data_IF_650127433631
#
_entry.id   IF_650127433631
#
_cell.length_a   1.000
_cell.length_b   1.000
_cell.length_c   1.000
_cell.angle_alpha   90.00
_cell.angle_beta   90.00
_cell.angle_gamma   90.00
#
_symmetry.space_group_name_H-M   'P 1'
#
loop_
_entity.id
_entity.type
_entity.pdbx_description
1 polymer ?
#
# COMPACT_ATOMS: atom_id res chain seq x y z
N UNK A 1 10.34 23.33 14.55
CA UNK A 1 10.20 23.48 13.06
C UNK A 1 8.81 24.19 12.62
N UNK A 2 9.08 25.73 12.13
CA UNK A 2 8.06 26.87 11.75
C UNK A 2 7.33 25.84 10.55
N UNK A 3 6.16 26.01 10.99
CA UNK A 3 5.01 25.21 9.38
C UNK A 3 4.42 26.32 8.46
N UNK A 4 5.32 26.53 7.78
CA UNK A 4 4.73 27.78 6.57
C UNK A 4 3.62 27.42 5.81
N UNK A 5 2.56 27.83 6.40
CA UNK A 5 1.12 28.10 5.83
C UNK A 5 1.37 28.46 4.41
N UNK A 6 1.17 27.71 3.42
CA UNK A 6 1.04 28.58 1.69
C UNK A 6 0.10 29.81 2.05
N UNK A 7 1.06 30.74 1.28
CA UNK A 7 0.56 32.08 1.05
C UNK A 7 -0.99 31.79 0.21
N UNK A 8 -2.34 32.33 0.42
CA UNK A 8 -3.50 32.53 -0.38
C UNK A 8 -3.11 32.46 -1.85
N UNK A 9 -3.21 31.52 -2.75
CA UNK A 9 -3.28 32.31 -4.00
C UNK A 9 -4.17 33.43 -4.50
N UNK A 10 -3.64 34.67 -4.85
CA UNK A 10 -4.27 35.43 -5.95
C UNK A 10 -4.81 34.99 -6.45
N UNK A 11 -6.27 35.65 -7.13
CA UNK A 11 -6.95 35.57 -8.19
C UNK A 11 -6.60 35.86 -9.55
N UNK A 12 -6.21 34.69 -10.06
CA UNK A 12 -6.10 35.48 -11.42
C UNK A 12 -6.97 36.79 -12.66
N UNK A 13 -6.94 37.74 -13.23
CA UNK A 13 -7.32 38.68 -13.49
C UNK A 13 -8.34 37.84 -14.75
N UNK A 14 -7.93 36.76 -15.36
CA UNK A 14 -8.76 36.65 -17.07
C UNK A 14 -9.07 35.79 -16.62
N UNK A 15 -9.36 35.27 -15.45
CA UNK A 15 -10.75 33.91 -14.76
C UNK A 15 -11.88 34.48 -15.23
N UNK A 16 -12.42 36.27 -14.47
CA UNK A 16 -13.53 36.20 -15.12
C UNK A 16 -14.28 36.49 -16.28
N UNK A 17 -13.30 36.58 -17.10
CA UNK A 17 -13.77 36.40 -18.33
C UNK A 17 -14.37 35.15 -19.45
N UNK A 18 -13.41 34.35 -18.97
CA UNK A 18 -13.57 33.13 -19.64
C UNK A 18 -14.46 32.19 -18.75
N UNK A 19 -14.76 32.67 -17.58
CA UNK A 19 -15.77 32.25 -16.49
C UNK A 19 -17.36 32.36 -16.98
N UNK A 20 -17.37 34.08 -17.16
CA UNK A 20 -18.42 34.83 -17.97
C UNK A 20 -18.76 33.82 -19.24
N UNK A 21 -18.04 33.25 -20.47
CA UNK A 21 -18.02 32.84 -22.00
C UNK A 21 -18.61 31.29 -21.65
N UNK A 22 -17.72 30.93 -20.52
CA UNK A 22 -18.37 29.47 -20.06
C UNK A 22 -19.66 29.12 -19.64
N UNK A 23 -19.94 30.26 -19.02
CA UNK A 23 -21.50 30.16 -18.58
C UNK A 23 -22.49 30.25 -19.42
N UNK A 24 -22.14 31.39 -20.61
CA UNK A 24 -22.80 31.62 -21.58
C UNK A 24 -23.40 30.59 -23.01
N UNK A 25 -22.72 29.33 -22.52
CA UNK A 25 -22.26 28.29 -23.81
C UNK A 25 -23.56 27.47 -23.14
N UNK A 26 -23.88 27.46 -21.96
CA UNK A 26 -24.09 26.38 -20.91
C UNK A 26 -25.88 26.18 -22.08
N UNK A 27 -26.47 25.07 -21.95
CA UNK A 27 -27.63 24.61 -22.14
C UNK A 27 -28.59 25.31 -21.57
N UNK A 28 -29.80 25.61 -22.18
CA UNK A 28 -30.98 26.43 -21.50
C UNK A 28 -31.13 25.48 -20.04
N UNK A 29 -31.77 24.40 -20.06
CA UNK A 29 -31.95 23.67 -19.23
C UNK A 29 -31.20 24.07 -17.49
N UNK A 30 -30.03 23.88 -18.09
CA UNK A 30 -29.33 23.44 -17.04
C UNK A 30 -28.76 25.10 -16.60
N UNK A 31 -29.03 25.93 -17.60
CA UNK A 31 -29.01 27.57 -17.36
C UNK A 31 -29.92 27.79 -16.52
N UNK A 32 -31.46 27.20 -16.57
CA UNK A 32 -32.24 27.82 -15.55
C UNK A 32 -32.43 27.03 -14.28
N UNK A 33 -31.77 26.15 -14.25
CA UNK A 33 -31.55 25.56 -13.38
C UNK A 33 -30.64 26.15 -12.32
N UNK A 34 -29.20 26.55 -12.38
CA UNK A 34 -27.93 27.65 -12.07
C UNK A 34 -29.13 28.58 -11.47
N UNK A 35 -29.58 29.32 -12.28
CA UNK A 35 -30.37 30.68 -12.00
C UNK A 35 -31.16 30.49 -10.93
N UNK A 36 -32.00 29.58 -10.77
CA UNK A 36 -32.86 28.94 -9.48
C UNK A 36 -31.97 28.65 -8.10
N UNK A 37 -30.85 27.96 -8.50
CA UNK A 37 -30.00 27.78 -7.52
C UNK A 37 -29.26 28.73 -6.93
N UNK A 38 -29.01 29.92 -7.73
CA UNK A 38 -28.51 30.98 -7.36
C UNK A 38 -29.31 32.06 -6.40
N UNK A 39 -30.55 32.27 -7.29
CA UNK A 39 -31.91 33.11 -6.25
C UNK A 39 -31.86 31.92 -5.59
N UNK A 40 -32.08 31.21 -5.39
CA UNK A 40 -32.28 30.06 -4.15
C UNK A 40 -31.06 30.43 -2.80
N UNK A 41 -30.04 32.21 -3.11
CA UNK A 41 -28.81 31.71 -2.30
C UNK A 41 -27.97 30.69 -2.68
N UNK A 42 -27.60 29.81 -3.26
CA UNK A 42 -26.55 29.09 -3.83
C UNK A 42 -25.38 30.07 -4.38
N UNK A 43 -24.27 29.65 -4.27
CA UNK A 43 -23.29 30.34 -4.87
C UNK A 43 -22.42 29.60 -6.43
N UNK A 44 -21.89 29.83 -6.98
CA UNK A 44 -20.77 29.06 -7.89
C UNK A 44 -19.32 29.27 -7.31
N UNK A 45 -18.75 27.89 -6.80
CA UNK A 45 -17.41 27.34 -6.19
C UNK A 45 -16.59 27.89 -7.36
N UNK A 46 -16.68 27.06 -8.31
CA UNK A 46 -15.69 27.18 -9.51
C UNK A 46 -16.47 26.85 -10.70
N UNK A 47 -15.74 27.30 -11.83
CA UNK A 47 -16.52 26.80 -13.25
C UNK A 47 -15.24 26.17 -14.15
N UNK A 48 -15.13 25.63 -14.95
CA UNK A 48 -13.71 24.56 -15.32
C UNK A 48 -14.37 23.97 -16.80
N UNK A 49 -13.63 24.33 -18.03
CA UNK A 49 -13.76 24.07 -19.08
C UNK A 49 -13.19 22.97 -19.51
N UNK A 50 -13.40 21.92 -19.96
CA UNK A 50 -12.57 20.72 -20.54
C UNK A 50 -12.00 19.80 -19.21
N UNK A 51 -13.18 19.91 -18.18
CA UNK A 51 -12.88 19.34 -16.47
C UNK A 51 -14.08 18.18 -16.68
N UNK A 52 -13.07 16.77 -16.17
CA UNK A 52 -13.83 15.63 -15.96
C UNK A 52 -15.15 16.10 -15.03
N UNK A 53 -16.42 15.65 -14.92
CA UNK A 53 -17.18 14.40 -16.15
C UNK A 53 -16.72 15.53 -17.77
N UNK A 54 -17.05 16.85 -17.83
CA UNK A 54 -17.04 17.28 -19.12
C UNK A 54 -15.81 17.31 -20.20
N UNK A 55 -16.27 16.63 -21.30
CA UNK A 55 -15.27 16.60 -22.30
C UNK A 55 -14.74 17.54 -22.56
N UNK A 56 -13.44 17.80 -23.33
CA UNK A 56 -12.92 19.17 -24.00
C UNK A 56 -13.43 20.32 -24.34
N UNK A 57 -15.00 20.12 -25.18
CA UNK A 57 -15.58 21.12 -25.78
C UNK A 57 -16.33 21.48 -24.69
N UNK A 58 -16.69 20.94 -23.50
CA UNK A 58 -17.61 21.45 -22.83
C UNK A 58 -17.19 22.29 -21.68
N UNK A 59 -18.59 22.03 -20.69
CA UNK A 59 -17.69 22.61 -19.02
C UNK A 59 -18.60 22.10 -18.23
N UNK A 60 -18.23 21.89 -16.75
CA UNK A 60 -18.45 22.35 -15.17
C UNK A 60 -18.32 23.50 -14.70
N UNK A 61 -19.57 23.30 -13.91
CA UNK A 61 -19.85 23.97 -13.03
C UNK A 61 -19.94 23.70 -11.36
N UNK A 62 -19.12 24.01 -10.63
CA UNK A 62 -19.55 23.14 -9.12
C UNK A 62 -20.75 24.48 -8.34
N UNK A 63 -21.37 23.59 -7.64
CA UNK A 63 -22.18 24.58 -6.73
C UNK A 63 -21.62 24.67 -5.41
N UNK A 64 -21.73 25.63 -4.23
CA UNK A 64 -20.82 25.80 -2.95
C UNK A 64 -21.76 24.94 -2.51
N UNK A 65 -23.26 24.44 -2.18
CA UNK A 65 -24.01 24.12 -1.64
C UNK A 65 -24.49 22.73 -2.20
N UNK A 66 -24.72 21.99 -1.66
CA UNK A 66 -25.64 20.87 -2.23
C UNK A 66 -27.06 21.23 -2.69
N UNK A 67 -27.89 20.92 -4.22
CA UNK A 67 -28.91 21.50 -4.39
C UNK A 67 -30.24 22.12 -3.76
N UNK A 68 -30.51 22.98 -3.52
CA UNK A 68 -30.90 23.29 -2.48
C UNK A 68 -32.80 23.94 -2.88
N UNK A 69 -32.97 23.48 -4.44
CA UNK A 69 -34.29 24.25 -4.91
C UNK A 69 -35.10 22.99 -4.58
N UNK A 70 -36.16 22.23 -4.66
CA UNK A 70 -36.77 21.27 -4.23
C UNK A 70 -37.88 21.03 -5.70
N UNK A 71 -37.63 21.86 -6.56
CA UNK A 71 -38.33 21.89 -7.84
C UNK A 71 -38.29 20.84 -8.69
N UNK A 72 -39.11 20.51 -9.38
CA UNK A 72 -38.67 19.42 -10.78
C UNK A 72 -37.73 20.17 -11.12
N UNK A 73 -36.79 19.03 -11.92
CA UNK A 73 -35.41 19.56 -13.00
C UNK A 73 -36.28 19.84 -14.23
N UNK A 74 -35.82 20.79 -14.63
CA UNK A 74 -35.93 20.97 -16.39
C UNK A 74 -36.35 20.13 -17.13
N UNK A 75 -37.03 20.53 -17.73
CA UNK A 75 -37.19 19.21 -18.97
C UNK A 75 -35.83 18.96 -19.73
N UNK A 76 -35.55 17.29 -20.05
CA UNK A 76 -34.55 17.15 -20.51
C UNK A 76 -33.42 17.39 -19.81
N UNK A 77 -33.46 17.83 -18.53
CA UNK A 77 -32.19 17.49 -17.50
C UNK A 77 -32.08 16.17 -16.82
N UNK A 78 -31.32 15.66 -16.40
CA UNK A 78 -30.95 14.73 -15.64
C UNK A 78 -29.86 14.93 -14.93
N UNK A 79 -29.83 14.16 -13.59
CA UNK A 79 -29.11 13.93 -12.36
C UNK A 79 -29.01 12.72 -12.16
N UNK A 80 -27.41 12.24 -11.56
CA UNK A 80 -26.99 11.31 -11.19
C UNK A 80 -26.52 11.08 -9.78
N UNK A 81 -26.39 10.76 -8.69
CA UNK A 81 -25.87 11.01 -7.88
C UNK A 81 -25.09 9.77 -8.08
N UNK A 82 -24.02 10.52 -7.38
CA UNK A 82 -22.83 9.95 -7.59
C UNK A 82 -21.98 10.10 -5.62
N UNK A 83 -21.40 8.32 -5.75
CA UNK A 83 -20.76 8.37 -4.39
C UNK A 83 -19.07 8.87 -4.42
N UNK A 84 -18.95 10.06 -5.06
CA UNK A 84 -17.48 10.74 -5.19
C UNK A 84 -17.23 11.38 -4.12
N UNK A 85 -15.84 11.72 -4.16
CA UNK A 85 -15.30 12.50 -3.10
C UNK A 85 -15.24 13.56 -3.59
N UNK A 86 -15.11 14.05 -4.74
CA UNK A 86 -14.97 15.05 -5.37
C UNK A 86 -16.26 15.91 -5.72
N UNK A 87 -17.63 15.45 -5.71
CA UNK A 87 -19.04 15.86 -5.77
C UNK A 87 -20.01 14.50 -5.73
N UNK A 88 -21.38 15.32 -5.29
CA UNK A 88 -22.40 14.26 -5.08
C UNK A 88 -23.11 14.14 -6.06
N UNK A 89 -23.90 15.16 -7.14
CA UNK A 89 -24.49 14.68 -7.80
C UNK A 89 -23.66 15.55 -8.92
N UNK A 90 -23.87 14.48 -10.21
CA UNK A 90 -23.86 14.75 -11.67
C UNK A 90 -25.07 15.10 -12.33
N UNK A 91 -25.62 16.60 -12.80
CA UNK A 91 -26.88 17.17 -13.53
C UNK A 91 -26.32 17.89 -14.90
N UNK A 92 -26.97 17.30 -15.79
CA UNK A 92 -26.25 17.35 -17.32
C UNK A 92 -27.66 17.53 -18.12
N UNK A 93 -27.19 17.91 -18.99
CA UNK A 93 -28.52 17.83 -20.05
C UNK A 93 -28.26 17.38 -21.67
N UNK A 94 -28.60 16.62 -22.48
CA UNK A 94 -28.60 16.10 -23.74
C UNK A 94 -27.87 15.07 -23.83
N UNK A 95 -26.18 15.21 -24.59
CA UNK A 95 -25.19 14.48 -24.64
C UNK A 95 -24.33 14.21 -24.00
N UNK A 96 -24.64 15.54 -22.57
CA UNK A 96 -23.58 15.02 -21.66
C UNK A 96 -21.91 15.72 -22.09
N UNK A 97 -22.30 17.75 -22.63
CA UNK A 97 -20.96 18.09 -22.31
C UNK A 97 -20.80 19.10 -21.28
N UNK A 98 -21.68 19.49 -20.75
CA UNK A 98 -22.07 20.42 -19.56
C UNK A 98 -22.66 19.79 -18.30
N UNK A 99 -22.22 20.21 -17.59
CA UNK A 99 -22.53 20.15 -16.22
C UNK A 99 -22.74 20.31 -14.95
N UNK A 100 -23.66 20.73 -14.55
CA UNK A 100 -23.75 21.45 -12.65
C UNK A 100 -23.62 20.20 -11.76
N UNK A 101 -22.25 20.20 -11.28
CA UNK A 101 -21.85 19.61 -9.79
C UNK A 101 -22.26 19.69 -8.71
N UNK A 102 -22.72 19.29 -7.40
CA UNK A 102 -23.28 19.77 -5.98
C UNK A 102 -21.95 18.86 -5.70
N UNK A 103 -21.32 19.78 -4.44
CA UNK A 103 -20.46 19.39 -3.61
C UNK A 103 -20.67 17.96 -3.14
N UNK A 104 -19.48 17.32 -2.92
CA UNK A 104 -19.62 16.11 -1.92
C UNK A 104 -20.23 15.88 -0.71
N UNK A 105 -21.23 15.16 -0.01
CA UNK A 105 -22.07 15.33 1.48
C UNK A 105 -20.88 15.01 2.38
N UNK A 106 -21.09 15.34 3.71
CA UNK A 106 -20.29 15.78 4.53
C UNK A 106 -19.59 14.04 4.73
N UNK A 107 -18.19 13.76 4.77
CA UNK A 107 -17.20 12.83 5.11
C UNK A 107 -18.51 11.89 6.49
N UNK A 108 -18.57 10.46 6.00
CA UNK A 108 -19.36 9.66 7.01
C UNK A 108 -18.51 9.82 8.88
N UNK A 109 -19.18 9.36 9.41
CA UNK A 109 -18.46 9.30 10.75
C UNK A 109 -17.53 8.32 10.36
N UNK A 110 -16.28 8.92 11.27
CA UNK A 110 -15.06 7.99 10.97
C UNK A 110 -15.73 6.78 11.64
N UNK A 111 -15.07 5.59 11.48
CA UNK A 111 -15.57 4.27 12.08
C UNK A 111 -14.73 4.06 13.72
N UNK A 112 -15.27 3.98 14.86
CA UNK A 112 -14.60 3.44 15.71
C UNK A 112 -13.13 2.29 15.78
N UNK A 113 -12.10 2.43 16.12
CA UNK A 113 -11.19 2.41 15.76
C UNK A 113 -10.95 0.89 16.86
N UNK A 114 -11.46 1.80 18.02
CA UNK A 114 -11.40 0.60 19.43
C UNK A 114 -12.68 -0.75 18.65
N UNK A 115 -13.68 -0.51 17.86
CA UNK A 115 -14.48 -1.51 17.54
C UNK A 115 -13.80 -2.34 16.51
N UNK A 116 -13.16 -1.72 16.12
CA UNK A 116 -12.12 -2.34 14.71
C UNK A 116 -11.12 -2.79 15.46
N UNK A 117 -10.63 -2.61 16.21
CA UNK A 117 -9.43 -3.23 16.81
C UNK A 117 -10.25 -4.81 17.65
N UNK A 118 -11.28 -4.38 18.50
CA UNK A 118 -11.70 -5.62 19.14
C UNK A 118 -12.11 -6.64 17.69
N UNK A 119 -12.55 -6.42 16.62
CA UNK A 119 -12.87 -6.84 15.55
C UNK A 119 -12.05 -7.97 14.98
N UNK A 120 -10.87 -7.37 14.81
CA UNK A 120 -9.50 -8.04 14.27
C UNK A 120 -8.71 -8.09 15.16
N UNK A 121 -8.70 -8.38 17.47
CA UNK A 121 -7.85 -8.96 17.41
C UNK A 121 -7.41 -10.24 17.04
N UNK A 122 -5.80 -10.10 17.19
CA UNK A 122 -5.39 -11.57 16.24
C UNK A 122 -5.45 -12.81 17.23
N UNK A 123 -6.07 -13.75 17.23
CA UNK A 123 -5.86 -14.76 18.57
C UNK A 123 -4.42 -14.53 18.95
N UNK A 124 -4.65 -14.80 20.13
CA UNK A 124 -3.34 -14.73 21.35
C UNK A 124 -2.44 -15.62 21.04
N UNK A 125 -1.09 -14.98 20.45
CA UNK A 125 0.05 -15.31 19.83
C UNK A 125 0.55 -16.67 20.84
N UNK A 126 0.46 -17.69 20.70
CA UNK A 126 1.18 -18.78 21.31
C UNK A 126 2.62 -19.30 20.39
N UNK A 127 3.88 -19.03 21.29
CA UNK A 127 5.02 -19.31 20.98
C UNK A 127 4.77 -20.92 20.32
N UNK A 128 5.28 -21.17 18.70
CA UNK A 128 5.52 -22.76 18.74
C UNK A 128 6.29 -23.02 20.25
N UNK A 129 5.89 -24.52 20.08
CA UNK A 129 6.52 -24.97 21.01
C UNK A 129 7.74 -25.42 20.41
N UNK A 130 9.24 -25.18 20.55
CA UNK A 130 10.40 -25.32 19.82
C UNK A 130 10.07 -27.34 19.87
N UNK A 131 10.85 -27.84 18.93
CA UNK A 131 11.01 -29.17 18.65
C UNK A 131 12.26 -29.84 19.65
N UNK A 132 12.10 -30.27 20.71
CA UNK A 132 12.79 -30.84 21.60
C UNK A 132 14.33 -31.25 20.36
N UNK A 133 15.46 -30.84 20.35
CA UNK A 133 16.43 -31.23 19.36
C UNK A 133 16.69 -32.76 20.07
N UNK A 134 16.79 -33.23 18.57
CA UNK A 134 17.54 -35.07 18.93
C UNK A 134 18.91 -34.75 19.53
N UNK A 135 18.63 -35.90 20.25
CA UNK A 135 20.19 -36.31 20.69
C UNK A 135 21.48 -35.86 20.08
N UNK A 136 22.67 -34.75 20.83
CA UNK A 136 23.64 -34.44 20.66
C UNK A 136 24.14 -34.17 18.98
N UNK A 137 23.32 -34.63 18.05
CA UNK A 137 23.94 -33.82 16.70
C UNK A 137 22.97 -33.63 15.92
N UNK A 138 23.01 -32.34 15.02
CA UNK A 138 22.03 -32.72 14.20
C UNK A 138 22.33 -31.20 13.23
N UNK A 139 21.53 -31.33 11.71
CA UNK A 139 21.81 -29.71 11.07
C UNK A 139 20.51 -29.33 10.60
N UNK A 140 20.63 -28.17 10.18
CA UNK A 140 19.20 -27.29 10.29
C UNK A 140 19.74 -26.39 8.96
N UNK A 141 19.22 -25.79 7.75
CA UNK A 141 18.94 -25.01 6.97
C UNK A 141 18.35 -23.32 8.29
N UNK A 142 19.35 -22.16 7.67
CA UNK A 142 19.16 -21.06 8.48
C UNK A 142 17.72 -20.39 7.53
N UNK A 143 17.32 -19.55 8.10
CA UNK A 143 15.80 -19.14 7.73
C UNK A 143 16.00 -18.53 6.45
N UNK A 144 16.81 -18.50 5.79
CA UNK A 144 17.15 -17.48 4.23
C UNK A 144 17.27 -18.62 3.21
N UNK A 145 17.78 -19.96 3.74
CA UNK A 145 18.27 -20.80 3.22
C UNK A 145 19.72 -21.07 2.29
N UNK A 146 20.37 -20.09 3.06
CA UNK A 146 22.10 -19.99 2.13
C UNK A 146 22.99 -20.66 3.38
N UNK A 147 22.59 -20.92 4.77
CA UNK A 147 23.62 -21.71 5.75
C UNK A 147 22.77 -22.62 5.96
N UNK A 148 23.80 -24.20 6.53
CA UNK A 148 23.86 -24.84 6.84
C UNK A 148 24.21 -24.79 8.62
N UNK A 149 23.56 -24.81 9.57
CA UNK A 149 23.79 -25.22 10.44
C UNK A 149 24.37 -26.35 11.37
N UNK A 150 25.03 -26.41 12.26
CA UNK A 150 25.62 -27.71 12.84
C UNK A 150 25.10 -27.47 14.21
N UNK A 151 24.32 -28.23 14.56
CA UNK A 151 24.48 -28.54 16.60
C UNK A 151 25.21 -29.43 16.67
N UNK A 152 26.03 -29.41 17.49
CA UNK A 152 26.61 -30.46 18.24
C UNK A 152 26.77 -29.99 20.22
N UNK A 153 26.29 -30.80 20.74
CA UNK A 153 26.60 -31.06 22.45
C UNK A 153 26.67 -29.64 22.94
N UNK A 154 25.45 -29.15 22.72
CA UNK A 154 25.16 -27.59 23.11
C UNK A 154 25.32 -26.61 22.38
N UNK A 155 26.84 -26.85 21.37
CA UNK A 155 27.21 -25.62 20.63
C UNK A 155 26.60 -25.89 19.19
N UNK A 156 27.17 -24.53 18.18
CA UNK A 156 26.54 -24.50 16.80
C UNK A 156 27.83 -24.02 16.40
N UNK A 157 27.80 -24.54 14.53
CA UNK A 157 28.16 -23.79 13.71
C UNK A 157 28.17 -23.64 12.64
N UNK A 158 28.39 -22.48 11.45
CA UNK A 158 28.04 -22.13 10.50
C UNK A 158 28.42 -22.92 9.06
N UNK A 159 27.88 -23.48 8.07
CA UNK A 159 28.73 -23.55 7.09
C UNK A 159 27.88 -23.32 6.16
N UNK A 160 28.65 -22.36 4.86
CA UNK A 160 28.09 -21.77 4.32
C UNK A 160 27.43 -23.07 2.69
N UNK A 161 26.55 -22.58 2.59
CA UNK A 161 25.85 -23.23 1.73
C UNK A 161 25.32 -22.93 0.24
N UNK A 162 25.36 -22.81 -0.87
CA UNK A 162 24.86 -22.42 -1.84
C UNK A 162 24.35 -23.43 -3.05
N UNK A 163 23.23 -23.02 -3.41
CA UNK A 163 22.18 -23.84 -4.31
C UNK A 163 22.29 -23.55 -5.78
N UNK A 164 22.42 -22.26 -6.02
CA UNK A 164 22.77 -21.64 -7.28
C UNK A 164 23.84 -22.11 -8.09
N UNK A 165 24.70 -22.29 -8.01
CA UNK A 165 26.16 -23.21 -8.53
C UNK A 165 26.04 -24.75 -8.10
N UNK A 166 25.30 -25.16 -7.73
CA UNK A 166 25.15 -27.10 -7.95
C UNK A 166 25.47 -27.53 -6.23
N UNK A 167 24.60 -26.78 -5.46
CA UNK A 167 25.03 -27.61 -3.80
C UNK A 167 26.32 -27.34 -3.32
N UNK A 168 26.86 -26.42 -3.31
CA UNK A 168 28.58 -26.26 -2.98
C UNK A 168 28.33 -25.77 -1.47
N UNK A 169 29.19 -26.82 -0.62
CA UNK A 169 29.18 -26.31 0.42
C UNK A 169 30.87 -25.92 0.90
N UNK A 170 31.61 -24.93 1.55
CA UNK A 170 32.32 -23.58 1.57
C UNK A 170 33.03 -24.10 3.03
N UNK A 171 34.02 -25.22 3.23
CA UNK A 171 34.74 -25.58 3.70
C UNK A 171 35.48 -24.32 4.62
N UNK A 172 36.16 -23.72 3.87
CA UNK A 172 36.64 -22.29 4.77
C UNK A 172 35.70 -21.60 5.76
N UNK A 173 34.86 -21.84 5.80
CA UNK A 173 33.05 -21.15 6.58
C UNK A 173 33.38 -21.76 7.96
N UNK A 174 34.11 -22.72 8.22
CA UNK A 174 34.11 -23.12 10.09
C UNK A 174 35.07 -22.93 10.61
N UNK A 175 35.00 -21.50 11.23
CA UNK A 175 35.84 -21.16 11.88
C UNK A 175 35.96 -21.16 13.39
N UNK A 176 34.74 -21.52 13.75
CA UNK A 176 34.57 -21.77 15.25
C UNK A 176 33.10 -21.98 15.85
N UNK A 177 32.93 -22.31 16.91
CA UNK A 177 32.29 -22.96 17.46
C UNK A 177 31.27 -21.59 18.37
N UNK A 178 29.81 -21.40 18.39
CA UNK A 178 28.66 -20.73 18.79
C UNK A 178 28.42 -21.52 19.91
N UNK A 179 28.64 -20.85 21.37
CA UNK A 179 28.09 -21.42 22.93
C UNK A 179 26.32 -21.42 22.69
N UNK A 180 26.52 -20.95 23.85
CA UNK A 180 24.56 -21.53 24.56
C UNK A 180 24.37 -19.88 24.58
N UNK A 181 25.57 -19.26 25.04
CA UNK A 181 25.57 -17.77 25.91
C UNK A 181 25.98 -16.58 24.52
N UNK A 182 25.30 -15.30 24.61
CA UNK A 182 25.98 -14.39 23.57
C UNK A 182 27.33 -14.01 24.00
N UNK A 183 28.26 -14.07 22.84
CA UNK A 183 29.33 -13.98 23.42
C UNK A 183 30.30 -15.34 23.05
N UNK A 184 29.95 -15.83 23.20
CA UNK A 184 30.80 -17.24 23.79
C UNK A 184 31.04 -18.02 22.38
N UNK A 185 32.09 -17.60 21.25
CA UNK A 185 32.85 -17.70 20.49
C UNK A 185 33.88 -18.51 20.91
N UNK A 186 34.07 -19.91 19.94
CA UNK A 186 35.30 -20.79 20.61
C UNK A 186 36.15 -21.15 19.18
N UNK A 187 37.14 -20.63 18.72
CA UNK A 187 37.96 -21.15 17.82
C UNK A 187 38.05 -22.33 17.22
N UNK A 188 37.91 -23.01 16.25
CA UNK A 188 37.75 -24.66 15.84
C UNK A 188 39.57 -24.53 15.23
N UNK A 189 40.16 -25.97 15.92
CA UNK A 189 41.13 -26.50 15.34
C UNK A 189 41.20 -26.87 14.00
N UNK A 190 42.36 -26.65 13.07
CA UNK A 190 42.14 -26.68 11.71
C UNK A 190 41.21 -28.55 11.82
N UNK A 191 41.91 -29.95 12.49
CA UNK A 191 41.63 -30.73 12.26
C UNK A 191 40.33 -30.88 12.46
N UNK A 192 39.80 -30.36 13.99
CA UNK A 192 38.45 -30.05 14.75
C UNK A 192 37.30 -29.69 12.93
N UNK A 193 37.89 -28.72 12.41
CA UNK A 193 36.89 -28.23 11.21
C UNK A 193 37.22 -29.25 10.06
N UNK A 194 37.70 -29.93 10.00
CA UNK A 194 38.06 -31.20 8.70
C UNK A 194 37.08 -32.67 9.45
N UNK A 195 36.93 -32.53 10.71
CA UNK A 195 36.10 -33.78 11.36
C UNK A 195 34.48 -33.12 11.24
N UNK A 196 34.31 -31.70 11.78
CA UNK A 196 32.72 -30.92 12.00
C UNK A 196 32.42 -31.24 9.94
N UNK A 197 33.38 -30.88 9.29
CA UNK A 197 32.84 -30.36 7.74
C UNK A 197 32.42 -32.31 7.22
N UNK A 198 33.39 -32.82 7.57
CA UNK A 198 33.21 -34.67 7.01
C UNK A 198 31.69 -35.18 7.55
N UNK A 199 31.23 -34.44 8.74
CA UNK A 199 30.08 -34.70 9.22
C UNK A 199 29.18 -33.89 8.52
N UNK A 200 28.83 -32.80 8.45
CA UNK A 200 28.08 -31.82 8.05
C UNK A 200 27.79 -32.44 6.29
N UNK A 201 28.94 -33.27 5.64
CA UNK A 201 28.99 -33.80 4.49
C UNK A 201 27.82 -34.57 4.20
N UNK A 202 28.17 -35.58 5.40
CA UNK A 202 27.52 -37.12 5.56
C UNK A 202 25.74 -36.99 5.76
N UNK A 203 25.34 -35.63 6.68
CA UNK A 203 24.31 -35.13 7.29
C UNK A 203 23.76 -34.25 5.97
N UNK A 204 24.08 -33.45 5.36
CA UNK A 204 23.29 -32.65 4.40
C UNK A 204 22.72 -33.22 3.11
N UNK A 205 23.39 -33.95 2.56
CA UNK A 205 21.96 -35.08 1.41
C UNK A 205 20.30 -35.03 2.03
N UNK A 206 20.28 -35.38 2.98
CA UNK A 206 19.03 -35.18 3.71
C UNK A 206 18.05 -34.33 3.71
N UNK A 207 19.24 -33.20 4.16
CA UNK A 207 18.80 -32.02 4.56
C UNK A 207 18.39 -31.35 3.19
N UNK A 208 19.07 -31.21 2.13
CA UNK A 208 18.95 -30.60 1.23
C UNK A 208 18.45 -31.03 -0.42
N UNK A 209 18.11 -32.27 0.06
CA UNK A 209 17.37 -33.60 -0.80
C UNK A 209 18.16 -33.50 -2.52
N UNK A 210 19.23 -33.59 -1.93
CA UNK A 210 20.00 -34.32 -3.26
C UNK A 210 21.52 -34.77 -2.75
N UNK A 211 21.67 -35.98 -3.08
CA UNK A 211 23.55 -36.48 -3.17
C UNK A 211 24.52 -35.34 -4.08
N UNK A 212 24.49 -34.83 -4.90
CA UNK A 212 25.25 -34.06 -5.82
C UNK A 212 25.60 -32.79 -4.74
N UNK A 213 26.58 -32.70 -3.73
CA UNK A 213 26.97 -31.54 -3.22
C UNK A 213 28.51 -31.79 -3.36
N UNK A 214 29.03 -30.41 -3.81
CA UNK A 214 29.95 -29.87 -4.42
C UNK A 214 30.84 -29.50 -3.22
N UNK A 215 32.57 -30.18 -3.01
CA UNK A 215 32.85 -29.22 -2.26
C UNK A 215 33.43 -28.32 -2.77
N UNK A 216 33.79 -26.94 -1.93
CA UNK A 216 35.10 -26.14 -1.97
C UNK A 216 35.83 -25.64 -1.14
N UNK A 217 37.14 -25.77 -1.25
CA UNK A 217 38.04 -25.55 -0.26
C UNK A 217 37.91 -24.33 0.62
#
# INVERSE_FOLDING_TARGET
>A
MRTLLPAPSMPDPRRPAAEEQSLAEFPAGLRALLDRELAAGNTIEWIRAGSHPAPPIGACVMLARPRTTSEPLPEGVRSYTRSSSLYSDEITEGVGHFYVLTPPGAPPDMPSMDAIRATHAPPEWTPPVAPTPPADEHIVLDIRGETIVYHAGGRHTYVRWTYTNGHRLVRSSLTHWQGAGPDQSVAMSPEEGDRVFARVLALAPRLVGTANIIVEP
#
